data_IF_996878452624
#
_entry.id   IF_996878452624
#
_cell.length_a   1.000
_cell.length_b   1.000
_cell.length_c   1.000
_cell.angle_alpha   90.00
_cell.angle_beta   90.00
_cell.angle_gamma   90.00
#
_symmetry.space_group_name_H-M   'P 1'
#
loop_
_entity.id
_entity.type
_entity.pdbx_description
1 polymer ?
#
# COMPACT_ATOMS: atom_id res chain seq x y z
N UNK A 1 21.28 -24.79 -58.96
CA UNK A 1 21.99 -23.03 -58.85
C UNK A 1 21.24 -22.40 -58.20
N UNK A 2 21.71 -21.53 -57.31
CA UNK A 2 21.52 -20.48 -56.69
C UNK A 2 20.23 -19.40 -56.84
N UNK A 3 18.72 -19.42 -56.33
CA UNK A 3 18.01 -18.06 -56.36
C UNK A 3 18.09 -17.64 -55.17
N UNK A 4 18.17 -15.88 -55.39
CA UNK A 4 18.72 -15.39 -54.67
C UNK A 4 17.66 -14.88 -53.57
N UNK A 5 17.82 -14.28 -52.26
CA UNK A 5 17.35 -13.71 -51.18
C UNK A 5 16.98 -12.32 -51.80
N UNK A 6 15.71 -11.81 -51.65
CA UNK A 6 15.83 -10.57 -51.68
C UNK A 6 15.18 -9.58 -49.91
N UNK A 7 16.41 -8.49 -49.62
CA UNK A 7 16.15 -7.46 -49.19
C UNK A 7 15.07 -7.42 -48.13
N UNK A 8 15.86 -7.10 -46.39
CA UNK A 8 15.38 -6.69 -45.47
C UNK A 8 14.74 -5.07 -45.84
N UNK A 9 12.93 -5.78 -45.34
CA UNK A 9 12.43 -3.88 -45.67
C UNK A 9 12.55 -3.72 -44.14
N UNK A 10 12.67 -2.36 -43.71
CA UNK A 10 12.45 -2.06 -42.17
C UNK A 10 10.31 -2.33 -41.90
N UNK A 11 10.70 -2.80 -40.68
CA UNK A 11 9.10 -2.76 -39.79
C UNK A 11 9.35 -1.41 -39.32
N UNK A 12 8.79 -0.50 -39.50
CA UNK A 12 8.23 0.47 -38.72
C UNK A 12 7.41 -0.12 -37.39
N UNK A 13 7.75 -0.14 -36.14
CA UNK A 13 6.25 -1.02 -35.25
C UNK A 13 5.40 0.27 -34.97
N UNK A 14 4.61 -0.02 -35.78
CA UNK A 14 3.13 0.33 -35.36
C UNK A 14 2.73 0.36 -34.02
N UNK A 15 1.78 1.17 -33.29
CA UNK A 15 1.10 1.31 -32.02
C UNK A 15 1.16 -0.29 -31.85
N UNK A 16 1.41 -0.55 -30.36
CA UNK A 16 1.21 -2.36 -29.83
C UNK A 16 -0.48 -2.11 -29.67
N UNK A 17 -1.13 -3.40 -30.31
CA UNK A 17 -2.66 -3.88 -29.79
C UNK A 17 -2.56 -4.48 -28.63
N UNK A 18 -3.71 -4.20 -28.12
CA UNK A 18 -4.17 -4.87 -26.98
C UNK A 18 -3.52 -6.61 -27.55
N UNK A 19 -2.89 -6.86 -26.96
CA UNK A 19 -2.76 -8.27 -27.40
C UNK A 19 -1.59 -9.34 -26.44
N UNK A 20 -2.31 -9.83 -25.21
CA UNK A 20 -1.85 -11.07 -24.94
C UNK A 20 -1.01 -11.01 -23.86
N UNK A 21 -1.46 -11.74 -23.07
CA UNK A 21 -0.52 -12.16 -22.10
C UNK A 21 -0.72 -13.71 -22.78
N UNK A 22 0.61 -14.20 -22.63
CA UNK A 22 0.56 -15.40 -22.80
C UNK A 22 0.11 -16.90 -22.24
N UNK A 23 -1.23 -17.38 -23.00
CA UNK A 23 -2.69 -18.04 -22.37
C UNK A 23 -3.21 -17.96 -21.99
N UNK A 24 -3.12 -16.59 -21.00
CA UNK A 24 -4.46 -16.04 -19.73
C UNK A 24 -4.65 -14.97 -20.84
N UNK A 25 -6.64 -14.73 -21.36
CA UNK A 25 -6.62 -13.67 -21.77
C UNK A 25 -7.12 -12.81 -20.15
N UNK A 26 -7.28 -11.95 -20.37
CA UNK A 26 -7.93 -10.88 -18.67
C UNK A 26 -8.84 -11.53 -18.57
N UNK A 27 -9.82 -11.95 -19.85
CA UNK A 27 -11.13 -12.05 -19.71
C UNK A 27 -11.45 -13.69 -19.36
N UNK A 28 -10.21 -14.63 -19.19
CA UNK A 28 -9.90 -15.80 -18.17
C UNK A 28 -10.22 -15.99 -16.81
N UNK A 29 -9.15 -14.28 -16.73
CA UNK A 29 -9.24 -14.01 -15.01
C UNK A 29 -10.10 -13.91 -14.05
N UNK A 30 -11.16 -13.58 -14.83
CA UNK A 30 -12.24 -12.91 -14.76
C UNK A 30 -13.59 -13.41 -15.26
N UNK A 31 -12.99 -14.54 -16.13
CA UNK A 31 -14.60 -15.54 -16.52
C UNK A 31 -15.72 -15.77 -15.54
N UNK A 32 -16.66 -15.12 -15.65
CA UNK A 32 -17.71 -15.28 -15.02
C UNK A 32 -18.07 -16.51 -14.04
N UNK A 33 -17.33 -16.50 -12.94
CA UNK A 33 -17.72 -17.41 -11.60
C UNK A 33 -19.09 -16.88 -11.14
N UNK A 34 -20.10 -17.37 -11.94
CA UNK A 34 -21.23 -17.76 -10.84
C UNK A 34 -21.10 -18.70 -9.90
N UNK A 35 -20.65 -18.51 -8.56
CA UNK A 35 -20.37 -19.25 -7.70
C UNK A 35 -22.16 -20.56 -7.75
N UNK A 36 -21.51 -21.77 -8.36
CA UNK A 36 -22.83 -22.60 -8.02
C UNK A 36 -23.80 -22.34 -6.56
N UNK A 37 -25.33 -22.43 -6.46
CA UNK A 37 -26.01 -22.25 -5.26
C UNK A 37 -25.48 -23.07 -3.97
N UNK A 38 -25.40 -24.53 -4.32
CA UNK A 38 -24.18 -25.25 -3.40
C UNK A 38 -23.06 -25.38 -3.31
N UNK A 39 -22.43 -24.45 -3.58
CA UNK A 39 -21.10 -24.01 -3.36
C UNK A 39 -20.78 -22.33 -2.31
N UNK A 40 -22.08 -22.47 -2.72
CA UNK A 40 -22.39 -20.89 -1.91
C UNK A 40 -22.13 -21.50 0.03
N UNK A 41 -20.89 -20.87 0.89
CA UNK A 41 -20.59 -21.17 2.26
C UNK A 41 -21.93 -20.86 2.90
N UNK A 42 -22.07 -22.05 3.78
CA UNK A 42 -23.55 -22.15 4.26
C UNK A 42 -24.00 -20.81 5.31
N UNK A 43 -22.81 -20.08 6.15
CA UNK A 43 -22.81 -18.45 6.83
C UNK A 43 -22.96 -17.92 5.87
N UNK A 44 -23.10 -17.52 4.44
CA UNK A 44 -23.58 -16.64 3.57
C UNK A 44 -25.05 -16.95 3.57
N UNK A 45 -25.82 -17.76 3.63
CA UNK A 45 -27.31 -17.75 3.10
C UNK A 45 -27.71 -17.87 4.57
N UNK A 46 -27.05 -18.25 5.64
CA UNK A 46 -27.54 -17.23 7.21
C UNK A 46 -27.60 -16.31 7.32
N UNK A 47 -26.32 -15.55 6.31
CA UNK A 47 -26.23 -14.15 6.87
C UNK A 47 -27.62 -13.01 6.42
N UNK A 48 -27.79 -12.37 7.30
CA UNK A 48 -28.49 -11.11 7.34
C UNK A 48 -27.87 -10.33 6.98
N UNK A 49 -27.68 -10.00 5.62
CA UNK A 49 -26.59 -8.92 5.86
C UNK A 49 -26.95 -7.51 5.62
N UNK A 50 -28.74 -7.21 6.13
CA UNK A 50 -29.09 -5.70 6.71
C UNK A 50 -28.75 -5.53 7.95
N UNK A 51 -29.18 -6.39 8.49
CA UNK A 51 -28.77 -6.35 9.99
C UNK A 51 -27.35 -6.35 10.50
N UNK A 52 -26.22 -7.11 9.80
CA UNK A 52 -25.34 -7.09 9.52
C UNK A 52 -24.96 -5.25 9.43
N UNK A 53 -24.94 -4.92 8.48
CA UNK A 53 -24.97 -3.86 7.85
C UNK A 53 -25.12 -2.94 8.75
N UNK A 54 -26.51 -2.83 8.91
CA UNK A 54 -26.56 -2.00 10.25
C UNK A 54 -26.06 -1.71 11.87
N UNK A 55 -25.44 -2.43 11.99
CA UNK A 55 -24.56 -3.02 13.44
C UNK A 55 -23.09 -2.55 12.78
N UNK A 56 -23.13 -2.81 11.65
CA UNK A 56 -21.35 -2.30 11.20
C UNK A 56 -21.75 -0.71 11.30
N UNK A 57 -22.22 -0.19 11.02
CA UNK A 57 -22.88 1.63 11.45
C UNK A 57 -22.47 1.71 11.93
N UNK A 58 -23.34 1.40 13.23
CA UNK A 58 -23.51 1.56 14.47
C UNK A 58 -22.19 1.52 15.10
N UNK A 59 -21.19 0.24 15.13
CA UNK A 59 -19.99 0.48 15.66
C UNK A 59 -19.05 1.58 14.90
N UNK A 60 -19.15 2.12 13.56
CA UNK A 60 -18.43 3.11 13.29
C UNK A 60 -18.52 4.49 13.53
N UNK A 61 -20.20 4.74 13.92
CA UNK A 61 -20.61 5.88 14.51
C UNK A 61 -20.40 6.00 15.72
N UNK A 62 -20.21 5.25 16.23
CA UNK A 62 -20.33 4.82 18.14
C UNK A 62 -18.57 5.69 18.06
N UNK A 63 -17.80 4.85 17.37
CA UNK A 63 -16.41 5.26 17.45
C UNK A 63 -15.99 6.12 16.96
N UNK A 64 -16.69 7.16 16.24
CA UNK A 64 -16.77 8.22 15.66
C UNK A 64 -16.82 9.46 16.24
N UNK A 65 -17.73 9.13 17.30
CA UNK A 65 -18.21 10.21 18.53
C UNK A 65 -17.35 10.17 19.87
N UNK A 66 -16.66 9.22 19.89
CA UNK A 66 -15.81 8.92 20.73
C UNK A 66 -14.31 9.28 20.55
N UNK A 67 -14.08 9.98 19.39
CA UNK A 67 -12.39 10.31 19.12
C UNK A 67 -12.17 11.56 19.43
N UNK A 68 -10.81 11.89 19.70
CA UNK A 68 -11.18 13.60 20.82
C UNK A 68 -9.48 13.23 20.71
N UNK A 69 -9.08 14.48 20.85
CA UNK A 69 -7.65 15.44 21.45
C UNK A 69 -6.86 14.05 21.83
N UNK A 70 -7.36 13.25 22.54
CA UNK A 70 -5.89 12.27 22.77
C UNK A 70 -5.28 11.39 21.75
N UNK A 71 -6.45 11.35 20.14
CA UNK A 71 -6.64 10.77 19.29
C UNK A 71 -5.31 11.23 18.46
N UNK A 72 -5.20 12.98 18.67
CA UNK A 72 -4.52 13.74 17.96
C UNK A 72 -3.03 13.35 18.61
N UNK A 73 -3.20 13.48 19.93
CA UNK A 73 -1.73 13.99 20.67
C UNK A 73 -1.54 12.22 20.73
N UNK A 74 -1.93 11.32 20.71
CA UNK A 74 -1.23 9.98 20.34
C UNK A 74 -0.48 9.98 18.82
N UNK A 75 -1.09 10.17 17.92
CA UNK A 75 -0.17 10.74 16.28
C UNK A 75 0.87 11.55 16.15
N UNK A 76 0.63 12.81 17.49
CA UNK A 76 1.51 13.31 17.91
C UNK A 76 2.85 13.00 18.60
N UNK A 77 2.61 11.98 19.48
CA UNK A 77 3.57 10.76 19.73
C UNK A 77 4.39 9.94 19.18
N UNK A 78 3.45 9.23 18.31
CA UNK A 78 4.05 8.34 16.84
C UNK A 78 4.97 9.53 15.87
N UNK A 79 4.80 10.75 16.12
CA UNK A 79 5.67 11.16 15.00
C UNK A 79 6.89 11.72 15.79
N UNK A 80 6.73 12.19 16.97
CA UNK A 80 7.64 12.56 17.46
C UNK A 80 8.34 11.71 17.91
N UNK A 81 8.30 9.82 18.20
CA UNK A 81 9.06 9.12 17.88
C UNK A 81 9.74 8.47 16.83
N UNK A 82 9.00 8.86 15.77
CA UNK A 82 9.42 8.43 14.62
C UNK A 82 11.10 9.23 14.38
N UNK A 83 10.50 10.79 14.02
CA UNK A 83 11.70 11.63 13.89
C UNK A 83 13.10 11.61 14.74
N UNK A 84 12.82 11.15 16.26
CA UNK A 84 13.62 10.49 17.71
C UNK A 84 14.48 9.38 16.50
N UNK A 85 13.65 8.28 16.51
CA UNK A 85 14.14 6.90 15.66
C UNK A 85 15.40 7.37 14.24
N UNK A 86 14.54 8.66 13.60
CA UNK A 86 15.23 8.55 12.45
C UNK A 86 16.75 9.66 12.46
N UNK A 87 16.74 10.47 13.77
CA UNK A 87 17.78 11.61 13.52
C UNK A 87 19.03 10.28 14.72
N UNK A 88 18.40 9.47 15.47
CA UNK A 88 19.28 8.59 16.24
C UNK A 88 20.02 7.52 15.28
N UNK A 89 19.45 6.64 14.28
CA UNK A 89 19.54 6.19 13.36
C UNK A 89 21.02 7.13 12.09
N UNK A 90 20.63 8.51 11.89
CA UNK A 90 21.64 8.80 11.13
C UNK A 90 22.85 9.32 12.20
N UNK A 91 22.25 9.77 13.64
CA UNK A 91 23.68 10.04 14.60
C UNK A 91 24.66 8.22 14.54
N UNK A 92 23.85 7.20 14.49
CA UNK A 92 24.49 5.99 15.07
C UNK A 92 25.09 5.98 13.28
N UNK A 93 24.42 6.20 12.79
CA UNK A 93 25.87 5.90 11.03
C UNK A 93 27.14 6.73 11.07
N UNK A 94 27.09 7.89 11.87
CA UNK A 94 28.48 8.46 12.03
C UNK A 94 29.48 7.90 12.83
N UNK A 95 29.23 7.03 13.75
CA UNK A 95 29.68 6.30 15.02
C UNK A 95 30.59 5.12 14.14
N UNK A 96 31.92 5.62 13.81
CA UNK A 96 32.84 4.31 13.13
C UNK A 96 32.50 3.01 14.05
N UNK A 97 31.73 2.23 13.68
CA UNK A 97 31.96 0.88 13.84
C UNK A 97 33.04 -0.35 12.81
N UNK A 98 33.88 -0.66 13.19
CA UNK A 98 34.67 -1.41 12.71
C UNK A 98 34.26 -2.35 11.22
N UNK A 99 33.13 -2.21 11.01
CA UNK A 99 32.26 -2.99 9.98
C UNK A 99 31.97 -2.27 8.23
N UNK A 100 32.26 -0.61 9.01
CA UNK A 100 32.16 -0.15 7.43
C UNK A 100 30.63 0.31 7.32
N UNK A 101 29.36 -0.27 8.13
CA UNK A 101 28.12 0.04 8.13
C UNK A 101 27.23 -0.18 10.03
N UNK A 102 26.76 0.42 10.10
CA UNK A 102 26.00 0.40 11.31
C UNK A 102 24.45 -0.32 11.31
N UNK A 103 24.02 -1.59 11.48
CA UNK A 103 23.17 -2.37 10.74
C UNK A 103 21.89 -1.55 12.08
N UNK A 104 22.10 -1.16 13.18
CA UNK A 104 21.32 -0.74 13.98
C UNK A 104 20.46 0.79 13.47
N UNK A 105 21.98 1.68 12.73
CA UNK A 105 21.41 2.44 12.31
C UNK A 105 20.44 2.62 10.89
N UNK A 106 20.46 1.57 10.27
CA UNK A 106 19.48 1.26 9.10
C UNK A 106 18.56 1.10 9.50
N UNK A 107 18.28 0.16 10.32
CA UNK A 107 16.93 -0.15 10.99
C UNK A 107 16.43 1.03 11.70
N UNK A 108 16.91 1.61 12.49
CA UNK A 108 16.41 3.07 13.27
C UNK A 108 15.57 3.90 12.13
N UNK A 109 16.38 3.91 10.93
CA UNK A 109 16.16 5.04 10.06
C UNK A 109 14.61 4.20 9.13
N UNK A 110 15.12 2.89 8.88
CA UNK A 110 13.87 1.90 8.14
C UNK A 110 12.59 2.24 9.04
N UNK A 111 12.78 2.03 10.80
CA UNK A 111 11.59 1.98 10.99
C UNK A 111 10.85 3.33 11.33
N UNK A 112 11.58 4.20 11.18
CA UNK A 112 11.40 5.69 10.93
C UNK A 112 10.54 6.07 9.99
N UNK A 113 11.21 5.66 9.01
CA UNK A 113 10.85 6.09 7.12
C UNK A 113 9.02 5.28 7.39
N UNK A 114 8.83 3.95 7.74
CA UNK A 114 8.18 3.36 7.79
C UNK A 114 7.07 3.79 8.60
N UNK A 115 7.02 4.08 9.81
CA UNK A 115 6.35 4.65 10.32
C UNK A 115 5.70 6.43 10.05
N UNK A 116 6.48 7.08 9.06
CA UNK A 116 6.00 8.22 8.63
C UNK A 116 5.04 7.54 7.63
N UNK A 117 5.14 6.64 6.91
CA UNK A 117 4.17 6.43 5.97
C UNK A 117 2.93 5.67 6.79
N UNK A 118 3.01 4.69 6.93
CA UNK A 118 1.89 3.80 7.62
C UNK A 118 1.18 4.19 8.78
N UNK A 119 2.08 4.96 9.70
CA UNK A 119 0.80 5.72 10.53
C UNK A 119 0.59 6.97 10.71
N UNK A 120 1.59 7.59 10.38
CA UNK A 120 1.36 8.92 9.91
C UNK A 120 0.61 9.31 8.41
N UNK A 121 1.24 9.52 7.73
CA UNK A 121 0.60 9.85 6.32
C UNK A 121 -0.61 9.25 5.84
N UNK A 122 -0.28 7.57 6.09
CA UNK A 122 -1.52 6.76 5.87
C UNK A 122 -3.14 7.21 6.55
N UNK A 123 -2.89 7.32 7.94
CA UNK A 123 -4.09 7.62 8.60
C UNK A 123 -4.52 9.27 8.09
N UNK A 124 -3.64 10.28 8.26
CA UNK A 124 -4.36 11.68 8.43
C UNK A 124 -4.73 12.02 7.00
N UNK A 125 -4.31 10.79 6.09
CA UNK A 125 -4.38 11.26 4.13
C UNK A 125 -5.93 10.42 3.72
N UNK A 126 -6.09 9.52 5.11
CA UNK A 126 -7.16 9.07 5.02
C UNK A 126 -8.76 9.28 5.93
N UNK A 127 -8.42 10.94 6.77
CA UNK A 127 -9.19 11.89 7.45
C UNK A 127 -9.56 11.29 8.76
N UNK A 128 -8.65 10.14 9.15
CA UNK A 128 -8.74 9.85 10.55
C UNK A 128 -8.47 10.19 11.85
N UNK A 129 -8.12 11.82 11.96
CA UNK A 129 -7.99 13.17 12.20
C UNK A 129 -8.81 14.03 12.25
N UNK A 130 -9.63 14.58 11.09
CA UNK A 130 -10.21 15.28 10.79
C UNK A 130 -11.24 15.43 11.66
N UNK A 131 -12.11 14.76 11.85
CA UNK A 131 -13.21 15.50 12.59
C UNK A 131 -12.72 16.00 14.33
N UNK A 132 -11.57 15.92 14.69
CA UNK A 132 -10.79 16.39 15.90
C UNK A 132 -10.28 18.14 15.32
N UNK A 133 -9.67 18.33 14.09
CA UNK A 133 -9.04 19.60 13.72
C UNK A 133 -10.17 19.89 12.50
N UNK A 134 -9.42 21.78 12.44
CA UNK A 134 -10.40 22.34 11.28
C UNK A 134 -9.11 22.50 10.25
N UNK A 135 -9.74 22.33 8.88
CA UNK A 135 -9.16 22.75 7.94
C UNK A 135 -8.18 23.89 7.85
N UNK A 136 -6.76 23.67 7.94
CA UNK A 136 -5.67 24.36 7.91
C UNK A 136 -4.67 24.19 9.20
N UNK A 137 -5.25 23.33 9.96
CA UNK A 137 -4.42 22.88 11.07
C UNK A 137 -3.36 21.58 10.28
N UNK A 138 -2.55 21.18 11.04
CA UNK A 138 -1.19 20.49 10.30
C UNK A 138 -1.70 19.02 10.04
N UNK A 139 -2.61 18.07 10.92
CA UNK A 139 -3.15 16.77 11.26
C UNK A 139 -4.59 16.65 10.01
N UNK A 140 -5.01 17.85 9.49
CA UNK A 140 -6.42 17.95 8.82
C UNK A 140 -6.14 17.15 7.41
N UNK A 141 -7.09 16.57 6.93
CA UNK A 141 -6.57 15.46 5.70
C UNK A 141 -6.47 16.56 4.05
N UNK A 142 -7.56 18.27 4.44
CA UNK A 142 -7.13 19.28 3.40
C UNK A 142 -5.78 19.67 3.72
N UNK A 143 -4.99 19.42 4.76
CA UNK A 143 -3.78 20.13 4.76
C UNK A 143 -2.58 19.34 4.38
N UNK A 144 -2.65 18.50 5.30
CA UNK A 144 -1.49 17.75 5.51
C UNK A 144 -0.51 16.91 4.38
N UNK A 145 0.43 17.91 4.17
CA UNK A 145 1.72 17.33 3.34
C UNK A 145 0.70 17.91 1.89
N UNK A 146 0.02 18.94 1.73
CA UNK A 146 0.00 19.52 0.50
C UNK A 146 0.61 20.98 0.54
N UNK A 147 1.40 20.79 -1.26
CA UNK A 147 1.95 22.12 -1.27
C UNK A 147 3.34 21.44 -1.36
N UNK A 148 4.23 22.23 -1.52
CA UNK A 148 5.69 22.19 -1.19
C UNK A 148 6.73 21.93 -0.36
N UNK A 149 6.27 22.64 0.58
CA UNK A 149 6.87 22.75 2.25
C UNK A 149 6.33 21.74 2.91
N UNK A 150 4.91 21.35 2.68
CA UNK A 150 4.33 20.41 3.59
C UNK A 150 4.42 19.08 3.77
N UNK A 151 4.59 19.21 1.75
CA UNK A 151 5.16 17.62 1.53
C UNK A 151 6.95 17.46 2.21
N UNK A 152 7.42 18.17 2.29
CA UNK A 152 8.97 17.56 2.93
C UNK A 152 8.43 17.62 4.46
N UNK A 153 7.47 18.82 5.28
CA UNK A 153 7.67 18.35 6.38
C UNK A 153 7.18 17.40 7.41
N UNK A 154 5.77 17.29 6.66
CA UNK A 154 4.44 16.20 7.07
C UNK A 154 4.71 14.82 6.63
N UNK A 155 4.92 14.97 4.84
CA UNK A 155 5.34 13.48 4.65
C UNK A 155 6.24 13.15 3.14
N UNK A 156 7.48 13.16 3.54
CA UNK A 156 8.55 13.05 2.46
C UNK A 156 8.43 12.06 2.30
N UNK A 157 7.63 11.20 1.21
CA UNK A 157 8.26 9.91 0.43
C UNK A 157 8.34 9.95 -0.88
N UNK A 158 8.79 8.42 -1.51
CA UNK A 158 8.71 8.40 -2.90
C UNK A 158 7.30 8.65 -3.92
N UNK A 159 6.42 8.74 -2.75
CA UNK A 159 4.72 9.18 -3.45
C UNK A 159 4.51 10.46 -3.34
N UNK A 160 3.61 11.19 -4.40
CA UNK A 160 2.78 12.19 -4.08
C UNK A 160 1.98 12.20 -3.14
N UNK A 161 1.49 13.17 -2.19
CA UNK A 161 0.27 12.73 -1.42
C UNK A 161 -0.80 12.41 -2.56
N UNK A 162 -0.99 13.48 -3.23
CA UNK A 162 -2.43 13.65 -3.65
C UNK A 162 -2.63 11.95 -5.12
N UNK A 163 -1.45 11.45 -5.55
CA UNK A 163 -1.29 10.40 -6.16
C UNK A 163 -1.74 9.21 -5.47
N UNK A 164 -1.37 8.70 -3.49
CA UNK A 164 -1.50 8.00 -2.86
C UNK A 164 -3.01 8.18 -2.63
N UNK A 165 -3.39 9.20 -2.44
CA UNK A 165 -4.87 9.56 -2.34
C UNK A 165 -5.45 9.16 -3.41
N UNK A 166 -5.26 9.64 -4.52
CA UNK A 166 -5.90 8.96 -5.50
C UNK A 166 -5.96 7.53 -5.64
N UNK A 167 -4.97 6.84 -5.41
CA UNK A 167 -5.11 5.05 -5.62
C UNK A 167 -5.27 4.75 -4.34
N UNK A 168 -5.08 4.97 -3.33
CA UNK A 168 -5.31 4.21 -2.12
C UNK A 168 -6.26 4.74 -1.88
N UNK A 169 -7.27 5.50 -1.32
CA UNK A 169 -7.64 6.30 -1.00
C UNK A 169 -9.35 6.22 -1.94
N UNK A 170 -9.16 6.61 -2.71
CA UNK A 170 -10.63 6.60 -4.17
C UNK A 170 -10.39 5.13 -4.71
N UNK A 171 -9.59 4.70 -4.72
CA UNK A 171 -9.77 3.29 -5.35
C UNK A 171 -9.86 2.10 -4.46
N UNK A 172 -8.36 1.60 -3.63
CA UNK A 172 -8.16 0.53 -2.94
C UNK A 172 -9.11 0.30 -1.72
N UNK A 173 -9.39 1.13 -1.40
CA UNK A 173 -10.50 1.66 -0.52
C UNK A 173 -11.81 0.99 -1.01
N UNK A 174 -12.03 1.45 -1.82
CA UNK A 174 -13.76 1.11 -1.80
C UNK A 174 -13.88 0.32 -3.24
N UNK A 175 -13.23 -0.65 -3.37
CA UNK A 175 -12.96 -1.35 -4.68
C UNK A 175 -12.05 -2.07 -4.57
N UNK A 176 -12.06 -2.86 -2.67
CA UNK A 176 -11.30 -3.80 -2.02
C UNK A 176 -10.84 -5.51 -3.04
N UNK A 177 -9.95 -5.97 -3.47
CA UNK A 177 -10.10 -7.18 -4.41
C UNK A 177 -10.94 -7.23 -5.98
N UNK A 178 -11.61 -5.80 -6.39
CA UNK A 178 -11.88 -5.80 -7.11
C UNK A 178 -11.28 -5.77 -8.58
N UNK A 179 -12.10 -6.16 -9.79
CA UNK A 179 -10.70 -5.99 -10.93
C UNK A 179 -10.53 -4.45 -11.26
N UNK A 180 -11.19 -3.73 -10.68
CA UNK A 180 -10.55 -2.49 -10.83
C UNK A 180 -9.79 -1.89 -9.42
N UNK A 181 -9.48 -2.43 -7.91
CA UNK A 181 -8.25 -2.09 -7.57
C UNK A 181 -7.54 -2.17 -8.07
N UNK A 182 -6.58 -1.55 -7.71
CA UNK A 182 -4.90 -1.36 -8.59
C UNK A 182 -4.08 -2.23 -7.91
N UNK A 183 -4.72 -2.49 -6.28
CA UNK A 183 -3.59 -3.77 -5.79
C UNK A 183 -4.32 -4.64 -5.44
N UNK A 184 -4.68 -5.36 -6.55
CA UNK A 184 -5.21 -6.78 -6.64
C UNK A 184 -3.81 -7.61 -7.06
N UNK A 185 -3.38 -7.83 -6.26
CA UNK A 185 -1.25 -8.91 -6.52
C UNK A 185 -1.72 -10.17 -7.26
N UNK A 186 -2.98 -10.68 -6.99
CA UNK A 186 -3.02 -11.94 -8.09
C UNK A 186 -3.02 -11.54 -9.67
N UNK A 187 -3.89 -10.91 -9.94
CA UNK A 187 -4.31 -10.41 -11.30
C UNK A 187 -2.47 -9.38 -11.45
N UNK A 188 -1.69 -8.48 -10.59
CA UNK A 188 -0.68 -8.03 -11.07
C UNK A 188 0.31 -8.68 -11.15
N UNK A 189 0.05 -9.67 -10.94
CA UNK A 189 1.29 -10.99 -10.93
C UNK A 189 0.70 -12.01 -11.95
N UNK A 190 -0.30 -12.09 -13.02
CA UNK A 190 -0.51 -12.84 -14.00
C UNK A 190 0.92 -12.80 -14.72
N UNK A 191 1.45 -11.86 -15.30
CA UNK A 191 2.92 -12.31 -15.80
C UNK A 191 4.04 -13.01 -15.59
N UNK A 192 4.06 -13.12 -14.07
CA UNK A 192 4.66 -13.66 -13.08
C UNK A 192 4.83 -15.29 -12.92
N UNK A 193 3.09 -14.88 -12.73
CA UNK A 193 2.64 -16.67 -12.72
C UNK A 193 2.69 -17.45 -14.27
N UNK A 194 2.47 -16.56 -15.27
CA UNK A 194 2.62 -17.36 -16.47
C UNK A 194 3.75 -17.46 -17.10
N UNK A 195 5.11 -17.03 -15.80
CA UNK A 195 6.19 -17.69 -16.49
C UNK A 195 7.09 -16.53 -17.46
N UNK A 196 6.27 -15.34 -17.65
CA UNK A 196 7.50 -14.30 -18.48
C UNK A 196 9.08 -14.00 -17.75
N UNK A 197 9.18 -13.98 -16.53
CA UNK A 197 10.69 -14.06 -15.80
C UNK A 197 11.77 -15.49 -15.89
N UNK A 198 11.18 -16.56 -16.55
CA UNK A 198 11.15 -17.92 -16.58
C UNK A 198 11.05 -18.88 -15.90
N UNK A 199 12.04 -20.10 -15.26
CA UNK A 199 11.68 -20.77 -14.88
C UNK A 199 11.17 -20.57 -13.11
N UNK A 200 10.68 -21.47 -12.59
CA UNK A 200 10.13 -21.47 -10.75
C UNK A 200 10.87 -20.85 -10.12
N UNK A 201 12.28 -20.91 -10.19
CA UNK A 201 13.73 -19.96 -9.03
C UNK A 201 13.17 -18.84 -9.24
N UNK A 202 13.08 -18.52 -10.82
CA UNK A 202 12.88 -16.78 -11.38
C UNK A 202 12.11 -16.59 -10.22
N UNK A 203 10.15 -16.76 -10.44
CA UNK A 203 9.40 -16.44 -10.07
C UNK A 203 9.50 -15.86 -8.71
N UNK A 204 10.63 -16.19 -7.48
CA UNK A 204 10.59 -16.22 -6.21
C UNK A 204 11.42 -15.32 -6.18
N UNK A 205 13.14 -14.63 -7.00
CA UNK A 205 13.87 -13.80 -7.23
C UNK A 205 12.92 -12.58 -7.51
N UNK A 206 11.87 -12.47 -8.36
CA UNK A 206 10.93 -11.48 -9.05
C UNK A 206 10.27 -11.16 -7.80
N UNK A 207 9.53 -11.95 -7.14
CA UNK A 207 8.91 -11.44 -5.37
C UNK A 207 9.91 -10.72 -4.51
N UNK A 208 11.07 -11.50 -4.57
CA UNK A 208 12.52 -10.67 -3.44
C UNK A 208 12.73 -9.72 -4.17
N UNK A 209 13.29 -9.49 -5.52
CA UNK A 209 13.39 -8.44 -6.20
C UNK A 209 12.40 -6.83 -5.33
N UNK A 210 11.16 -7.63 -5.71
CA UNK A 210 9.76 -6.45 -5.82
C UNK A 210 9.76 -5.83 -3.87
N UNK A 211 10.02 -7.15 -3.54
CA UNK A 211 9.67 -6.69 -1.91
C UNK A 211 10.61 -6.17 -1.20
N UNK A 212 11.80 -5.93 -2.27
CA UNK A 212 12.99 -4.80 -1.97
C UNK A 212 12.97 -3.72 -2.61
N UNK A 213 12.37 -3.54 -3.40
CA UNK A 213 12.22 -1.97 -4.08
C UNK A 213 10.83 -1.51 -4.13
N UNK A 214 9.62 -2.07 -4.10
CA UNK A 214 8.35 -1.77 -4.65
C UNK A 214 8.16 -0.63 -4.66
N UNK A 215 8.26 -0.08 -3.83
CA UNK A 215 7.70 1.75 -3.02
C UNK A 215 7.96 2.55 -3.94
N UNK A 216 9.54 2.60 -5.03
CA UNK A 216 10.24 3.48 -5.29
C UNK A 216 9.67 2.66 -6.99
N UNK A 217 10.22 1.11 -7.23
CA UNK A 217 9.90 0.58 -8.60
C UNK A 217 8.64 0.59 -9.14
N UNK A 218 7.58 0.07 -8.33
CA UNK A 218 5.95 -0.07 -8.65
C UNK A 218 5.36 1.07 -8.36
N UNK A 219 5.15 1.35 -6.73
CA UNK A 219 4.02 2.10 -6.23
C UNK A 219 4.14 3.19 -6.53
N UNK A 220 5.05 3.72 -6.47
CA UNK A 220 5.04 5.40 -6.94
C UNK A 220 4.49 5.56 -8.11
N UNK A 221 5.40 4.51 -9.05
CA UNK A 221 4.79 5.19 -10.11
C UNK A 221 2.91 4.53 -10.95
N UNK A 222 2.89 3.80 -10.51
CA UNK A 222 1.32 3.31 -10.59
C UNK A 222 0.54 4.28 -9.73
N UNK A 223 0.64 4.70 -8.88
CA UNK A 223 -0.02 5.57 -8.03
C UNK A 223 0.02 7.40 -8.63
N UNK A 224 1.00 7.24 -9.28
CA UNK A 224 0.75 8.33 -10.21
C UNK A 224 -0.04 8.18 -11.60
N UNK A 225 0.10 6.53 -12.23
CA UNK A 225 -0.40 6.40 -13.12
C UNK A 225 -2.21 6.71 -12.87
N UNK A 226 -2.72 6.16 -11.53
CA UNK A 226 -4.22 6.24 -11.18
C UNK A 226 -4.25 8.26 -10.86
N UNK A 227 -3.39 8.85 -10.39
CA UNK A 227 -3.93 10.08 -10.14
C UNK A 227 -4.15 10.84 -11.40
N UNK A 228 -3.21 10.45 -12.53
CA UNK A 228 -3.43 11.18 -14.00
C UNK A 228 -5.19 10.22 -14.96
N UNK A 229 -5.37 9.42 -14.55
CA UNK A 229 -6.48 8.67 -14.79
C UNK A 229 -7.94 9.94 -14.14
N UNK A 230 -7.13 9.60 -12.78
CA UNK A 230 -8.95 9.92 -11.81
C UNK A 230 -9.01 11.95 -12.47
N UNK A 231 -7.59 12.62 -12.97
CA UNK A 231 -7.64 13.77 -13.44
C UNK A 231 -8.74 13.63 -14.51
N UNK A 232 -7.99 12.97 -15.46
CA UNK A 232 -8.02 12.75 -17.14
C UNK A 232 -10.31 12.72 -16.88
N UNK A 233 -10.72 11.86 -16.06
CA UNK A 233 -11.56 11.40 -15.69
C UNK A 233 -12.63 12.38 -15.10
N UNK A 234 -12.22 12.75 -14.18
CA UNK A 234 -12.73 14.01 -13.15
C UNK A 234 -13.07 15.52 -14.73
N UNK A 235 -12.21 16.07 -15.81
CA UNK A 235 -12.28 16.71 -15.94
C UNK A 235 -12.86 16.52 -17.66
N UNK A 236 -13.06 15.29 -18.50
CA UNK A 236 -13.96 14.77 -18.83
C UNK A 236 -15.54 14.80 -18.72
N UNK A 237 -15.60 14.54 -17.21
CA UNK A 237 -17.20 14.84 -16.79
C UNK A 237 -17.69 15.96 -16.88
N UNK A 238 -16.91 17.18 -16.77
CA UNK A 238 -16.83 18.35 -16.84
C UNK A 238 -16.81 19.37 -18.12
N UNK A 239 -16.87 17.91 -19.55
CA UNK A 239 -16.68 18.67 -20.59
C UNK A 239 -15.00 18.98 -20.83
N UNK A 240 -13.90 18.73 -20.37
CA UNK A 240 -12.96 19.20 -20.51
C UNK A 240 -11.86 18.28 -21.01
N UNK A 241 -11.35 18.13 -21.91
CA UNK A 241 -10.95 16.96 -22.70
C UNK A 241 -9.19 17.49 -23.08
N UNK A 242 -8.95 18.60 -22.28
CA UNK A 242 -7.11 19.08 -22.30
C UNK A 242 -6.43 17.74 -21.21
N UNK A 243 -6.70 17.16 -20.34
CA UNK A 243 -5.90 16.58 -19.99
C UNK A 243 -5.69 15.50 -20.12
N UNK A 244 -4.18 14.91 -20.03
CA UNK A 244 -3.65 13.09 -20.41
C UNK A 244 -3.56 13.05 -19.37
N UNK A 245 -2.85 11.57 -19.92
CA UNK A 245 -2.46 10.53 -19.37
C UNK A 245 -1.39 10.36 -19.80
N UNK A 246 -0.19 10.18 -19.13
CA UNK A 246 1.27 10.09 -19.93
C UNK A 246 1.19 8.32 -19.63
N UNK A 247 0.95 7.80 -18.85
CA UNK A 247 1.13 6.01 -18.38
C UNK A 247 -0.38 5.54 -19.14
N UNK A 248 0.98 4.72 -20.44
CA UNK A 248 -0.25 4.35 -21.06
C UNK A 248 -0.52 2.54 -20.90
N UNK A 249 -0.67 1.64 -19.71
CA UNK A 249 -0.22 0.79 -19.65
C UNK A 249 -1.34 -0.08 -19.71
N UNK A 250 -2.19 0.68 -19.36
CA UNK A 250 -3.97 0.36 -19.26
C UNK A 250 -4.17 0.23 -17.82
N UNK A 251 -4.81 -1.54 -17.63
CA UNK A 251 -5.27 -1.76 -16.43
C UNK A 251 -3.87 -2.54 -15.79
N UNK A 252 -3.25 -2.75 -16.63
CA UNK A 252 -1.51 -3.06 -15.85
C UNK A 252 -1.00 -2.06 -14.92
N UNK A 253 0.23 -2.36 -14.01
CA UNK A 253 1.06 -1.25 -12.69
C UNK A 253 1.86 -0.83 -14.22
N UNK A 254 2.03 0.30 -13.69
CA UNK A 254 3.50 1.25 -14.16
C UNK A 254 4.30 1.03 -13.84
N UNK A 255 5.47 0.91 -13.56
CA UNK A 255 6.51 0.90 -12.97
C UNK A 255 7.62 1.82 -13.98
N UNK A 256 8.87 1.45 -12.91
CA UNK A 256 10.25 2.59 -13.30
C UNK A 256 10.61 1.93 -14.65
N UNK A 257 10.52 0.46 -15.09
CA UNK A 257 11.20 0.42 -16.43
C UNK A 257 10.01 1.15 -17.13
N UNK A 258 8.92 1.10 -17.24
CA UNK A 258 7.92 1.70 -18.42
C UNK A 258 8.40 2.96 -18.79
N UNK A 259 8.92 4.00 -17.78
CA UNK A 259 9.65 5.36 -18.02
C UNK A 259 11.08 5.49 -18.62
N UNK A 260 11.52 4.41 -17.97
CA UNK A 260 12.55 4.50 -19.26
C UNK A 260 12.46 3.96 -20.41
N UNK A 261 11.16 2.55 -20.93
CA UNK A 261 11.23 2.32 -22.37
C UNK A 261 10.61 3.46 -22.89
N UNK A 262 9.60 4.26 -22.56
CA UNK A 262 9.25 5.52 -23.08
C UNK A 262 10.05 6.69 -23.43
N UNK A 263 11.61 6.71 -22.69
CA UNK A 263 12.17 7.71 -22.85
C UNK A 263 13.07 7.12 -23.55
N UNK A 264 13.62 6.30 -23.61
CA UNK A 264 14.09 5.49 -25.06
C UNK A 264 13.46 5.55 -26.38
N UNK A 265 11.99 5.53 -26.35
CA UNK A 265 11.33 5.72 -27.28
C UNK A 265 11.08 7.38 -27.31
N UNK A 266 11.70 8.34 -27.29
CA UNK A 266 11.42 9.96 -27.20
C UNK A 266 10.08 10.41 -26.62
N UNK A 267 9.47 9.64 -25.33
CA UNK A 267 7.92 10.05 -25.03
C UNK A 267 9.05 10.42 -23.83
N UNK A 268 8.75 11.77 -23.07
CA UNK A 268 10.09 12.08 -21.95
C UNK A 268 8.43 12.48 -20.87
N UNK A 269 7.77 12.47 -20.97
CA UNK A 269 6.45 12.96 -20.25
C UNK A 269 5.99 11.98 -19.02
N UNK A 270 6.44 10.21 -19.05
CA UNK A 270 6.71 9.93 -17.73
C UNK A 270 7.39 10.15 -16.89
N UNK A 271 8.55 9.88 -16.96
CA UNK A 271 9.78 9.97 -16.53
C UNK A 271 9.63 11.58 -16.05
N UNK A 272 9.74 12.55 -16.77
CA UNK A 272 9.31 14.35 -16.47
C UNK A 272 8.18 14.01 -14.79
N UNK A 273 7.58 13.25 -14.94
CA UNK A 273 6.10 13.37 -14.03
C UNK A 273 6.49 11.97 -12.63
N UNK A 274 7.55 11.76 -12.93
CA UNK A 274 8.26 10.17 -12.19
C UNK A 274 9.18 11.23 -11.60
N UNK A 275 10.01 11.90 -12.01
CA UNK A 275 10.73 12.66 -11.48
C UNK A 275 10.44 14.06 -10.52
N UNK A 276 9.38 14.29 -11.00
CA UNK A 276 8.52 15.93 -9.78
C UNK A 276 7.86 14.90 -8.67
N UNK A 277 7.92 13.30 -8.77
CA UNK A 277 7.35 13.00 -7.81
C UNK A 277 8.16 12.46 -6.87
N UNK A 278 9.40 12.02 -7.36
CA UNK A 278 10.68 10.97 -6.68
C UNK A 278 11.78 11.52 -6.10
N UNK A 279 12.40 12.83 -7.07
CA UNK A 279 13.02 13.36 -6.62
C UNK A 279 13.30 13.83 -5.61
N UNK A 280 12.51 14.66 -4.59
CA UNK A 280 12.38 15.52 -3.53
C UNK A 280 13.15 14.62 -2.65
N UNK A 281 12.11 13.31 -2.38
CA UNK A 281 12.70 12.37 -1.00
C UNK A 281 14.22 11.65 -1.73
N UNK A 282 14.28 11.24 -3.45
CA UNK A 282 15.72 11.28 -3.75
C UNK A 282 17.04 12.24 -3.15
N UNK A 283 16.73 13.16 -3.87
CA UNK A 283 17.66 14.15 -3.06
C UNK A 283 17.74 14.52 -1.70
N UNK A 284 16.80 14.48 -0.86
CA UNK A 284 16.92 14.69 0.68
C UNK A 284 17.83 13.37 1.22
N UNK A 285 17.20 12.22 0.97
CA UNK A 285 17.68 11.08 1.58
C UNK A 285 19.15 10.74 1.29
N UNK A 286 19.34 11.00 -0.33
CA UNK A 286 20.15 10.36 -0.22
C UNK A 286 21.63 11.34 -1.08
N UNK A 287 20.82 12.87 -0.79
CA UNK A 287 21.99 13.20 -1.29
C UNK A 287 22.13 14.75 -0.28
N UNK A 288 21.24 15.37 0.14
CA UNK A 288 21.49 16.55 0.92
C UNK A 288 21.70 16.19 2.14
N UNK A 289 21.22 14.92 3.31
CA UNK A 289 21.14 14.71 4.45
C UNK A 289 22.56 13.35 4.90
N UNK A 290 23.35 13.03 3.91
CA UNK A 290 24.47 13.02 3.16
C UNK A 290 26.01 13.56 3.38
N UNK A 291 25.56 14.53 2.79
CA UNK A 291 26.55 15.30 2.77
C UNK A 291 26.66 16.12 3.15
N UNK A 292 25.11 16.42 3.98
CA UNK A 292 25.19 17.65 4.89
C UNK A 292 25.51 17.30 6.23
N UNK A 293 25.75 15.95 6.69
CA UNK A 293 26.09 15.45 7.55
C UNK A 293 28.13 15.27 7.65
N UNK A 294 28.60 14.58 6.35
CA UNK A 294 29.53 14.81 5.74
C UNK A 294 30.78 16.35 5.66
N UNK A 295 29.75 17.54 5.77
CA UNK A 295 30.17 18.78 5.25
C UNK A 295 30.39 19.01 6.97
N UNK A 296 29.58 19.16 7.82
CA UNK A 296 29.47 19.02 9.45
C UNK A 296 30.90 18.51 9.94
N UNK A 297 31.32 16.97 9.65
CA UNK A 297 32.08 16.64 9.67
C UNK A 297 33.33 17.11 9.78
N UNK A 298 33.53 17.56 8.47
CA UNK A 298 34.38 17.97 7.53
C UNK A 298 34.90 19.32 8.34
N UNK A 299 34.13 20.42 8.49
CA UNK A 299 34.51 21.93 9.33
C UNK A 299 35.17 21.37 10.41
N UNK A 300 35.46 20.09 11.04
CA UNK A 300 36.14 19.73 12.58
C UNK A 300 36.39 18.75 12.12
N UNK A 301 36.86 18.06 11.81
CA UNK A 301 37.93 16.60 11.44
C UNK A 301 38.17 16.88 10.03
N UNK A 302 38.12 18.19 9.53
CA UNK A 302 39.08 17.59 8.11
C UNK A 302 38.09 16.80 6.56
N UNK A 303 38.39 16.95 5.51
CA UNK A 303 37.43 16.62 4.22
C UNK A 303 37.57 15.19 4.21
N UNK A 304 38.71 14.83 4.53
CA UNK A 304 38.48 13.14 4.43
C UNK A 304 37.55 12.35 5.09
N UNK A 305 37.93 12.82 6.96
CA UNK A 305 36.39 12.48 7.52
C UNK A 305 35.31 12.74 7.36
N UNK A 306 34.73 14.26 6.67
CA UNK A 306 33.64 14.48 6.49
C UNK A 306 33.05 13.70 4.83
N UNK A 307 34.01 13.03 4.77
CA UNK A 307 34.00 12.59 3.00
C UNK A 307 33.59 10.92 3.40
N UNK A 308 34.33 10.15 4.39
CA UNK A 308 33.70 8.87 4.90
C UNK A 308 33.08 9.21 5.54
N UNK A 309 32.74 9.43 6.88
CA UNK A 309 30.93 10.01 7.46
C UNK A 309 29.76 9.87 6.57
N UNK A 310 29.70 10.92 5.91
CA UNK A 310 29.07 10.91 4.40
C UNK A 310 28.45 10.05 3.79
N UNK A 311 29.57 9.25 2.98
CA UNK A 311 29.68 7.80 2.67
C UNK A 311 29.06 6.83 3.61
N UNK A 312 29.54 7.00 4.75
CA UNK A 312 28.89 5.55 6.07
C UNK A 312 27.33 6.43 5.93
N UNK A 313 27.11 6.93 5.70
CA UNK A 313 25.28 7.74 6.13
C UNK A 313 24.79 7.15 4.68
N UNK A 314 25.20 7.67 3.78
CA UNK A 314 24.58 7.04 2.41
C UNK A 314 24.59 5.37 2.65
N UNK A 315 25.54 4.87 2.85
CA UNK A 315 25.21 3.26 2.64
C UNK A 315 24.45 2.95 3.83
N UNK A 316 23.98 3.27 4.66
CA UNK A 316 23.01 3.39 5.80
C UNK A 316 21.64 3.55 5.79
N UNK A 317 21.34 4.59 4.50
CA UNK A 317 20.17 5.23 4.27
C UNK A 317 19.66 4.25 3.00
N UNK A 318 20.56 3.41 2.43
CA UNK A 318 20.83 2.59 1.32
C UNK A 318 20.04 1.27 1.61
N UNK A 319 20.71 0.90 2.89
CA UNK A 319 20.19 -0.25 4.00
C UNK A 319 19.31 0.01 3.96
N UNK A 320 18.46 1.01 4.55
CA UNK A 320 17.31 1.39 5.48
C UNK A 320 16.49 1.26 4.44
N UNK A 321 16.70 2.03 3.07
CA UNK A 321 15.33 1.81 2.15
C UNK A 321 15.11 0.69 1.72
N UNK A 322 16.18 -0.29 1.82
CA UNK A 322 15.93 -1.90 1.65
C UNK A 322 15.20 -2.41 2.98
N UNK A 323 15.63 -2.10 4.01
CA UNK A 323 14.49 -3.06 5.28
C UNK A 323 12.91 -1.78 5.21
N UNK A 324 13.02 -0.86 5.01
CA UNK A 324 11.77 0.14 4.67
C UNK A 324 11.00 -0.92 3.61
N UNK A 325 11.11 -1.27 2.32
CA UNK A 325 10.70 -1.69 1.18
C UNK A 325 9.98 -3.10 1.71
N UNK A 326 11.13 -3.79 2.35
CA UNK A 326 11.19 -5.28 3.13
C UNK A 326 9.72 -5.73 3.80
N UNK A 327 10.13 -4.59 5.10
CA UNK A 327 9.15 -4.49 5.99
C UNK A 327 8.07 -3.88 6.16
N UNK A 328 7.59 -3.24 4.67
CA UNK A 328 6.25 -2.31 4.96
C UNK A 328 5.29 -3.67 3.77
N UNK A 329 6.52 -4.04 3.27
CA UNK A 329 5.42 -4.88 1.97
C UNK A 329 5.14 -6.16 2.72
N UNK A 330 5.37 -6.80 3.74
CA UNK A 330 5.94 -7.88 4.51
C UNK A 330 3.92 -7.25 5.62
N UNK A 331 4.42 -6.12 5.62
CA UNK A 331 3.12 -5.40 6.66
C UNK A 331 1.59 -5.26 5.90
N UNK A 332 2.13 -4.38 4.93
CA UNK A 332 0.69 -4.22 3.75
C UNK A 332 0.42 -4.82 2.69
N UNK A 333 1.19 -5.55 1.76
CA UNK A 333 0.60 -6.72 1.10
C UNK A 333 -0.26 -8.22 1.19
N UNK A 334 0.04 -8.20 2.43
CA UNK A 334 0.47 -9.96 2.87
C UNK A 334 -1.09 -10.14 3.85
N UNK A 335 -2.13 -8.38 4.13
CA UNK A 335 -3.05 -8.67 5.26
C UNK A 335 -4.33 -8.81 3.67
N UNK A 336 -4.02 -8.89 2.28
CA UNK A 336 -4.82 -8.76 1.01
C UNK A 336 -5.04 -10.22 0.61
N UNK A 337 -3.97 -10.88 0.44
CA UNK A 337 -3.74 -11.95 -0.47
C UNK A 337 -3.81 -13.46 0.45
N UNK A 338 -4.29 -14.26 -0.28
CA UNK A 338 -3.99 -15.90 0.18
C UNK A 338 -5.28 -16.61 -0.08
N UNK A 339 -5.02 -18.15 -0.55
CA UNK A 339 -5.82 -18.95 -0.38
C UNK A 339 -7.12 -18.80 -0.07
N UNK A 340 -7.54 -17.90 1.15
CA UNK A 340 -8.52 -17.76 2.37
C UNK A 340 -8.96 -16.51 2.04
N UNK A 341 -8.43 -15.29 1.23
CA UNK A 341 -9.05 -14.26 0.90
C UNK A 341 -9.56 -14.16 -0.26
N UNK A 342 -10.82 -13.63 -0.48
CA UNK A 342 -11.68 -12.90 -1.61
C UNK A 342 -11.62 -12.04 -2.58
N UNK A 343 -11.48 -12.77 -3.02
CA UNK A 343 -11.31 -11.11 -4.99
C UNK A 343 -12.94 -11.34 -5.34
N UNK A 344 -13.17 -10.48 -6.67
CA UNK A 344 -14.67 -9.84 -6.51
C UNK A 344 -14.32 -9.16 -7.99
N UNK A 345 -14.97 -9.62 -8.96
CA UNK A 345 -15.70 -9.02 -10.41
C UNK A 345 -16.41 -7.81 -10.76
N UNK A 346 -17.37 -7.99 -9.95
CA UNK A 346 -18.50 -6.73 -9.42
C UNK A 346 -18.15 -5.94 -8.74
N UNK A 347 -18.63 -4.42 -8.93
CA UNK A 347 -17.96 -3.50 -8.12
C UNK A 347 -19.62 -3.70 -6.81
N UNK A 348 -19.38 -2.74 -5.41
CA UNK A 348 -20.33 -2.43 -4.47
C UNK A 348 -20.52 -1.21 -3.99
N UNK A 349 -22.29 -0.73 -3.20
CA UNK A 349 -21.67 0.89 -3.28
C UNK A 349 -21.42 0.90 -1.60
N UNK A 350 -20.54 2.40 -2.13
CA UNK A 350 -19.45 2.20 -0.88
C UNK A 350 -20.29 2.33 0.11
N UNK A 351 -20.18 1.94 1.66
CA UNK A 351 -20.34 1.43 2.95
C UNK A 351 -22.03 0.93 3.17
N UNK A 352 -22.45 0.42 2.01
CA UNK A 352 -23.36 -0.65 2.01
C UNK A 352 -23.19 -1.85 3.61
N UNK A 353 -23.86 -2.79 3.15
CA UNK A 353 -23.63 -4.22 4.38
C UNK A 353 -22.53 -4.74 3.54
N UNK A 354 -23.03 -4.97 1.73
CA UNK A 354 -21.93 -5.88 0.96
C UNK A 354 -20.69 -5.21 1.06
N UNK A 355 -20.73 -3.85 1.04
CA UNK A 355 -18.67 -3.03 1.31
C UNK A 355 -18.22 -3.40 2.73
N UNK A 356 -19.46 -3.75 3.69
CA UNK A 356 -18.02 -4.02 4.96
C UNK A 356 -18.20 -5.79 5.09
N UNK A 357 -18.97 -6.46 4.31
CA UNK A 357 -18.65 -7.77 4.27
C UNK A 357 -17.49 -7.84 3.39
N UNK A 358 -17.70 -7.10 1.99
CA UNK A 358 -16.49 -7.07 1.57
C UNK A 358 -15.04 -6.70 1.94
N UNK A 359 -14.60 -6.19 2.77
CA UNK A 359 -13.89 -5.66 3.71
C UNK A 359 -13.28 -6.37 4.53
N UNK A 360 -13.98 -6.86 5.02
CA UNK A 360 -13.91 -8.40 5.83
C UNK A 360 -13.09 -9.48 4.96
N UNK A 361 -14.09 -10.12 4.28
CA UNK A 361 -13.56 -11.13 3.15
C UNK A 361 -12.13 -10.97 2.40
N UNK A 362 -12.13 -9.93 1.85
CA UNK A 362 -11.20 -9.49 1.20
C UNK A 362 -9.49 -8.44 1.70
N UNK A 363 -10.01 -8.78 3.25
CA UNK A 363 -8.77 -8.88 3.75
C UNK A 363 -8.64 -9.59 5.47
N UNK A 364 -7.15 -9.52 6.15
CA UNK A 364 -7.09 -10.33 7.06
C UNK A 364 -6.41 -9.46 7.62
N UNK A 365 -6.34 -9.97 9.40
CA UNK A 365 -5.93 -8.52 10.49
C UNK A 365 -4.85 -9.78 10.76
N UNK A 366 -3.52 -9.01 11.54
CA UNK A 366 -2.37 -9.91 12.41
C UNK A 366 -2.31 -9.85 13.55
N UNK A 367 -1.58 -10.29 14.25
CA UNK A 367 -1.59 -9.96 15.92
C UNK A 367 -1.64 -8.48 15.99
N UNK A 368 -3.08 -8.65 17.00
CA UNK A 368 -3.05 -6.57 17.37
C UNK A 368 -2.80 -6.80 19.29
N UNK A 369 -2.58 -5.69 19.36
CA UNK A 369 -1.99 -5.26 20.46
C UNK A 369 -3.51 -4.63 21.72
N UNK A 370 -4.57 -4.67 20.60
CA UNK A 370 -5.81 -4.31 21.44
C UNK A 370 -6.38 -5.42 22.48
N UNK A 371 -6.76 -4.99 23.87
CA UNK A 371 -7.05 -6.39 24.75
C UNK A 371 -8.33 -5.85 25.02
N UNK A 372 -9.28 -6.90 25.45
CA UNK A 372 -10.82 -6.46 26.19
C UNK A 372 -10.74 -6.84 27.30
N UNK A 373 -11.47 -6.45 28.48
CA UNK A 373 -11.69 -6.92 29.89
C UNK A 373 -12.51 -8.10 29.73
N UNK A 374 -12.50 -8.58 30.90
CA UNK A 374 -13.35 -10.14 31.24
C UNK A 374 -15.08 -9.45 30.63
N UNK A 375 -15.39 -8.70 30.86
CA UNK A 375 -16.66 -8.15 30.67
C UNK A 375 -16.60 -7.81 29.08
N UNK A 376 -15.96 -8.10 27.97
CA UNK A 376 -15.33 -7.59 26.61
C UNK A 376 -15.49 -6.23 26.49
N UNK A 377 -15.48 -5.32 26.97
CA UNK A 377 -14.54 -3.79 26.91
C UNK A 377 -13.51 -3.83 26.83
N UNK A 378 -13.19 -2.73 25.85
CA UNK A 378 -12.23 -2.31 25.79
C UNK A 378 -10.81 -2.30 26.59
N UNK A 379 -9.72 -2.42 26.33
CA UNK A 379 -8.25 -2.25 27.12
C UNK A 379 -7.58 -1.82 26.59
N UNK A 380 -6.73 -0.86 26.84
CA UNK A 380 -5.60 -0.15 26.52
C UNK A 380 -4.42 -0.85 26.10
N UNK A 381 -3.79 -1.11 25.00
CA UNK A 381 -3.08 -2.11 24.96
C UNK A 381 -1.72 -2.04 25.97
N UNK A 382 -1.55 -1.24 26.58
CA UNK A 382 -0.43 -1.51 27.18
C UNK A 382 1.06 -0.79 26.44
N UNK A 383 2.39 -1.04 26.99
CA UNK A 383 3.42 -0.93 26.10
C UNK A 383 3.78 -1.95 25.27
N UNK A 384 3.77 -3.30 25.81
CA UNK A 384 3.64 -4.57 24.88
C UNK A 384 2.59 -4.00 23.51
N UNK A 385 1.43 -4.22 23.51
CA UNK A 385 0.82 -4.05 22.39
C UNK A 385 0.71 -2.94 21.61
N UNK A 386 1.39 -2.00 22.10
CA UNK A 386 1.95 -0.48 21.51
C UNK A 386 3.33 -0.91 20.42
N UNK A 387 3.88 -1.33 20.87
CA UNK A 387 5.20 -2.01 20.39
C UNK A 387 4.88 -2.93 18.94
N UNK A 388 3.59 -4.22 19.33
CA UNK A 388 3.36 -4.57 18.27
C UNK A 388 2.65 -4.01 17.30
N UNK A 389 1.44 -3.10 17.63
CA UNK A 389 0.99 -2.44 16.58
C UNK A 389 1.98 -1.31 16.02
N UNK A 390 3.02 -0.41 16.34
CA UNK A 390 3.77 0.51 15.65
C UNK A 390 4.63 -1.10 14.61
N UNK A 391 5.00 -1.85 14.70
CA UNK A 391 6.18 -2.90 14.34
C UNK A 391 5.10 -3.20 12.98
N UNK A 392 4.13 -2.98 13.46
CA UNK A 392 2.86 -3.34 11.83
C UNK A 392 2.41 -2.30 11.10
N UNK A 393 2.79 -1.07 11.58
CA UNK A 393 2.49 0.24 10.93
C UNK A 393 1.18 0.49 11.02
N UNK A 394 0.59 -0.19 12.40
CA UNK A 394 -0.64 -0.36 12.58
C UNK A 394 -1.91 -0.41 11.54
N UNK A 395 -1.31 -1.20 10.53
CA UNK A 395 -2.06 -2.56 9.31
C UNK A 395 -1.99 -3.38 10.02
N UNK A 396 -1.59 -3.94 10.83
CA UNK A 396 -2.47 -5.34 11.82
C UNK A 396 -4.31 -4.93 12.37
N UNK A 397 -5.02 -4.08 11.74
CA UNK A 397 -6.15 -3.65 11.87
C UNK A 397 -6.54 -3.14 10.30
N UNK A 398 -6.36 -4.19 9.23
CA UNK A 398 -6.38 -4.25 8.01
C UNK A 398 -8.13 -4.46 7.98
N UNK A 399 -9.08 -5.14 8.69
CA UNK A 399 -10.53 -5.45 8.77
C UNK A 399 -10.90 -4.50 9.23
N UNK A 400 -10.85 -3.48 10.30
CA UNK A 400 -11.33 -2.54 10.62
C UNK A 400 -11.08 -1.45 9.68
N UNK A 401 -9.53 -1.13 9.35
CA UNK A 401 -9.27 -0.01 8.16
C UNK A 401 -10.04 0.09 7.22
N UNK A 402 -10.19 -1.35 6.64
CA UNK A 402 -11.04 -1.07 4.87
C UNK A 402 -12.32 -0.81 5.73
N UNK A 403 -13.28 -1.25 6.67
CA UNK A 403 -14.13 -0.94 7.08
C UNK A 403 -14.86 0.95 7.12
N UNK A 404 -13.61 0.90 8.03
CA UNK A 404 -13.53 2.53 8.96
C UNK A 404 -12.58 3.27 8.30
N UNK A 405 -12.22 3.61 7.15
CA UNK A 405 -10.86 4.18 6.63
C UNK A 405 -10.63 5.40 7.42
N UNK A 406 -12.18 6.39 7.60
CA UNK A 406 -11.55 7.66 8.56
C UNK A 406 -11.45 7.64 9.66
N UNK A 407 -11.41 6.09 10.23
CA UNK A 407 -10.88 6.22 11.66
C UNK A 407 -9.33 6.37 11.94
N UNK A 408 -9.73 6.94 13.32
CA UNK A 408 -7.71 7.22 13.74
C UNK A 408 -7.95 5.69 14.02
N UNK A 409 -6.02 5.66 14.21
CA UNK A 409 -5.44 4.34 14.85
C UNK A 409 -5.51 3.82 16.34
N UNK A 410 -6.21 4.78 17.34
CA UNK A 410 -6.74 3.98 18.81
C UNK A 410 -8.27 3.71 18.75
N UNK A 411 -8.59 4.30 17.38
CA UNK A 411 -10.42 3.82 17.13
C UNK A 411 -10.18 2.24 16.35
N UNK A 412 -8.83 1.89 16.00
CA UNK A 412 -9.05 0.66 15.33
C UNK A 412 -8.25 -0.11 16.00
N UNK A 413 -7.72 -0.10 17.36
CA UNK A 413 -7.32 -0.56 18.18
C UNK A 413 -8.99 -1.09 18.97
N UNK A 414 -9.87 -0.09 19.16
CA UNK A 414 -11.22 -0.39 19.97
C UNK A 414 -12.12 -0.76 19.04
N UNK A 415 -12.11 -0.85 17.63
CA UNK A 415 -12.88 -1.33 16.36
C UNK A 415 -12.83 -2.95 16.83
N UNK A 416 -11.60 -3.65 16.34
CA UNK A 416 -11.15 -4.78 16.56
C UNK A 416 -11.76 -5.71 17.42
N UNK A 417 -11.97 -5.48 18.59
CA UNK A 417 -12.63 -6.87 18.95
C UNK A 417 -14.14 -6.88 18.98
N UNK A 418 -14.84 -5.34 18.85
CA UNK A 418 -15.80 -5.65 18.40
C UNK A 418 -16.63 -6.09 17.23
N UNK A 419 -15.59 -5.51 15.91
CA UNK A 419 -16.07 -6.27 14.89
C UNK A 419 -15.99 -7.89 14.71
N UNK A 420 -14.90 -8.53 15.16
CA UNK A 420 -14.51 -10.30 15.41
C UNK A 420 -15.68 -10.31 16.09
N UNK A 421 -16.45 -9.57 17.48
CA UNK A 421 -17.87 -10.85 17.70
C UNK A 421 -18.70 -10.28 16.98
N UNK A 422 -18.90 -9.27 16.35
CA UNK A 422 -20.00 -8.87 15.25
C UNK A 422 -19.88 -10.14 14.13
N UNK A 423 -18.71 -10.34 13.66
CA UNK A 423 -18.47 -11.74 12.75
C UNK A 423 -18.95 -12.56 13.24
N UNK A 424 -18.36 -13.38 14.74
CA UNK A 424 -18.69 -14.66 15.22
C UNK A 424 -20.39 -14.40 15.40
N UNK A 425 -20.97 -13.22 15.88
CA UNK A 425 -22.40 -13.08 16.00
C UNK A 425 -23.55 -13.51 14.81
N UNK A 426 -23.28 -13.15 13.48
CA UNK A 426 -23.51 -13.13 12.31
C UNK A 426 -22.87 -14.69 11.25
N UNK A 427 -21.75 -15.54 11.80
CA UNK A 427 -21.25 -16.32 11.27
C UNK A 427 -20.48 -15.86 10.39
N UNK A 428 -20.03 -14.76 9.83
CA UNK A 428 -19.21 -14.13 9.19
C UNK A 428 -17.46 -14.56 9.50
N UNK A 429 -17.28 -15.72 8.32
CA UNK A 429 -15.51 -15.32 8.74
C UNK A 429 -14.62 -14.08 8.85
N UNK A 430 -13.84 -14.43 9.45
CA UNK A 430 -13.06 -13.07 10.53
C UNK A 430 -11.38 -14.17 10.11
N UNK A 431 -10.44 -13.34 9.17
CA UNK A 431 -8.94 -14.06 9.10
C UNK A 431 -8.51 -12.87 10.25
N UNK A 432 -7.47 -13.84 11.07
CA UNK A 432 -6.01 -13.26 11.79
C UNK A 432 -5.39 -14.12 11.97
N UNK A 433 -4.32 -13.74 11.40
CA UNK A 433 -2.99 -14.84 11.38
C UNK A 433 -2.19 -14.32 11.54
N UNK A 434 -0.67 -14.78 11.96
CA UNK A 434 0.77 -14.41 11.97
C UNK A 434 1.15 -13.63 10.79
N UNK A 435 2.08 -12.97 10.57
CA UNK A 435 1.99 -11.87 9.61
C UNK A 435 3.41 -12.82 8.71
N UNK A 436 4.18 -13.83 9.36
CA UNK A 436 5.14 -14.64 8.19
C UNK A 436 4.68 -15.61 7.82
N UNK A 437 3.21 -16.43 8.11
CA UNK A 437 2.53 -17.23 7.37
C UNK A 437 1.60 -16.54 6.50
N UNK A 438 1.23 -15.19 6.43
CA UNK A 438 1.06 -14.54 5.58
C UNK A 438 1.50 -14.53 4.46
N UNK A 439 2.91 -13.89 4.97
CA UNK A 439 3.95 -13.86 3.39
C UNK A 439 4.17 -14.98 2.55
N UNK A 440 4.08 -16.27 3.63
CA UNK A 440 4.01 -17.26 2.89
C UNK A 440 3.09 -17.59 1.94
N UNK A 441 2.06 -17.43 2.42
CA UNK A 441 0.98 -17.40 1.46
C UNK A 441 0.63 -16.40 0.22
N UNK A 442 0.91 -15.04 0.26
CA UNK A 442 0.97 -14.31 -0.12
C UNK A 442 2.38 -14.41 -1.51
N UNK A 443 3.25 -15.75 -0.89
CA UNK A 443 4.00 -15.42 -2.05
C UNK A 443 3.93 -16.74 -2.96
N UNK A 444 3.01 -17.77 -2.27
CA UNK A 444 2.39 -18.86 -2.99
C UNK A 444 0.97 -18.44 -4.00
N UNK A 445 0.54 -17.23 -4.06
CA UNK A 445 -0.60 -16.78 -4.95
C UNK A 445 0.51 -15.69 -5.50
N UNK A 446 1.32 -15.44 -5.62
CA UNK A 446 2.53 -14.52 -6.23
C UNK A 446 3.19 -15.46 -7.55
N UNK A 447 3.72 -16.35 -6.85
CA UNK A 447 4.51 -17.48 -7.86
C UNK A 447 3.26 -18.45 -8.49
N UNK A 448 2.33 -18.31 -8.76
CA UNK A 448 0.93 -19.42 -9.12
C UNK A 448 0.63 -20.74 -8.54
N UNK A 449 1.59 -20.87 -7.34
CA UNK A 449 1.13 -22.36 -6.67
C UNK A 449 -0.37 -22.05 -6.08
N UNK A 450 -0.88 -21.08 -5.70
CA UNK A 450 -2.15 -20.66 -5.29
C UNK A 450 -3.24 -19.43 -5.53
N UNK A 451 -4.73 -19.75 -5.74
CA UNK A 451 -5.61 -18.70 -6.40
C UNK A 451 -6.32 -18.07 -5.04
N UNK A 452 -6.28 -16.74 -5.23
CA UNK A 452 -7.18 -15.99 -4.35
C UNK A 452 -8.61 -16.67 -4.52
N UNK A 453 -9.43 -16.82 -3.53
CA UNK A 453 -11.30 -17.12 -3.52
C UNK A 453 -11.92 -15.92 -4.62
N UNK A 454 -12.06 -16.25 -5.82
CA UNK A 454 -12.77 -15.59 -6.49
C UNK A 454 -14.38 -16.06 -6.01
N UNK A 455 -15.02 -14.77 -5.47
CA UNK A 455 -16.64 -15.41 -5.28
C UNK A 455 -17.43 -13.75 -5.88
N UNK A 456 -18.28 -13.82 -6.28
CA UNK A 456 -19.36 -12.96 -6.77
C UNK A 456 -20.37 -13.08 -5.64
N UNK A 457 -20.85 -11.72 -5.49
CA UNK A 457 -22.09 -11.95 -4.28
C UNK A 457 -22.95 -12.67 -4.71
N UNK A 458 -23.63 -13.47 -3.56
CA UNK A 458 -24.75 -14.01 -3.24
C UNK A 458 -26.01 -12.94 -3.75
N UNK A 459 -25.60 -11.89 -4.50
CA UNK A 459 -26.76 -10.95 -4.53
C UNK A 459 -27.78 -11.72 -6.27
N UNK A 460 -28.53 -12.39 -5.52
CA UNK A 460 -29.94 -12.91 -6.51
C UNK A 460 -30.75 -14.13 -5.18
N UNK A 461 -30.60 -14.15 -4.52
CA UNK A 461 -31.19 -15.03 -3.41
C UNK A 461 -32.40 -14.26 -2.72
N UNK A 462 -32.85 -12.87 -3.07
CA UNK A 462 -34.28 -11.96 -2.59
C UNK A 462 -34.32 -11.43 -4.01
N UNK A 463 -35.11 -12.70 -5.04
CA UNK A 463 -36.37 -12.00 -5.80
C UNK A 463 -36.35 -13.09 -7.02
N UNK A 464 -37.03 -14.12 -6.69
CA UNK A 464 -37.87 -15.11 -7.30
C UNK A 464 -39.33 -15.48 -6.45
#
# INVERSE_FOLDING_TARGET
PRRAAPAAAAVGLGSAPETLIDGLAPQEFWAEYKTPAEDIPQWRKDLDLEAFGAECRAIERALKEQQNEEDVDHLRGVLNWSIGLYWAGVLAATVCNPMAWNPLAAVLISTAIMARWTMVGHHVCHGGYSSQQVEGDRFHRRTFALGPLRRVWDWLDWMAPAAWDAEHNNLHHYKLGEDTDPDLVERNFLPVRAGKYGPGPMKYLAVGFLMATWKWFYYAPNTLKELFQQDKDRAARRGDDSKTQPFTTGTNPTTITFAFEELFQGRIAPAVEMAKCMLPYFLTQFVLIPCGVGAAVAAFQGAAAGAAVGQLVLLNVVLAEVLTNIHSFVVIATNHVGEDIYRFATPVKPKSGEFYLRAILGSANFQTGGKVNADGSYKPAGVGGNVCDYMQGWLNYQVEHHMFDSLSMLSYQKAQPQVKALCEKHGVPYVQENVFKRLAKTVDVMVGKKDMIQWEAGRDYRYN
#
